data_IF_485034186467
#
_entry.id   IF_485034186467
#
_cell.length_a   1.000
_cell.length_b   1.000
_cell.length_c   1.000
_cell.angle_alpha   90.00
_cell.angle_beta   90.00
_cell.angle_gamma   90.00
#
_symmetry.space_group_name_H-M   'P 1'
#
loop_
_entity.id
_entity.type
_entity.pdbx_description
1 polymer ?
#
# COMPACT_ATOMS: atom_id res chain seq x y z
N UNK A 1 8.59 -6.56 2.17
CA UNK A 1 7.67 -7.64 2.13
C UNK A 1 7.14 -8.08 3.30
N UNK A 2 5.69 -8.29 3.27
CA UNK A 2 5.36 -8.82 4.13
C UNK A 2 4.43 -10.32 3.73
N UNK A 3 5.52 -11.48 3.88
CA UNK A 3 4.47 -12.55 3.21
C UNK A 3 4.42 -12.31 1.44
N UNK A 4 3.49 -12.32 0.80
CA UNK A 4 2.88 -12.13 -0.36
C UNK A 4 2.57 -10.96 -0.69
N UNK A 5 2.32 -9.86 0.48
CA UNK A 5 2.26 -8.78 0.60
C UNK A 5 3.69 -7.72 0.34
N UNK A 6 3.29 -6.46 -0.40
CA UNK A 6 4.46 -5.40 -0.76
C UNK A 6 3.76 -4.03 0.28
N UNK A 7 4.92 -3.64 1.11
CA UNK A 7 4.25 -2.06 1.77
C UNK A 7 5.43 -1.09 0.58
N UNK A 8 4.41 -0.50 0.04
CA UNK A 8 5.30 0.75 -0.54
C UNK A 8 4.54 2.48 0.48
N UNK A 9 5.33 3.37 0.40
CA UNK A 9 4.84 4.46 1.04
C UNK A 9 5.46 5.68 -0.14
N UNK A 10 4.48 6.76 0.44
CA UNK A 10 4.96 8.01 -0.70
C UNK A 10 4.61 9.30 0.22
N UNK A 11 5.14 10.40 -0.02
CA UNK A 11 5.25 11.49 0.46
C UNK A 11 3.74 12.01 -0.04
N UNK A 12 3.05 12.82 0.56
CA UNK A 12 1.22 13.05 0.17
C UNK A 12 1.72 13.74 -0.15
N UNK A 13 2.43 14.88 -0.82
CA UNK A 13 2.28 15.54 -1.84
C UNK A 13 2.56 14.94 -3.29
N UNK A 14 2.26 13.78 -3.25
CA UNK A 14 2.33 12.84 -4.77
C UNK A 14 1.30 11.88 -4.54
N UNK A 15 0.15 11.84 -3.68
CA UNK A 15 -1.41 10.82 -3.36
C UNK A 15 -1.57 11.02 -4.66
N UNK A 16 -2.34 11.59 -5.29
CA UNK A 16 -2.75 11.75 -6.94
C UNK A 16 -2.07 10.81 -7.92
N UNK A 17 -0.73 11.11 -8.04
CA UNK A 17 -0.10 9.88 -8.78
C UNK A 17 0.11 9.12 -8.18
N UNK A 18 -0.06 8.44 -6.67
CA UNK A 18 0.41 7.56 -6.71
C UNK A 18 -0.54 6.28 -6.59
N UNK A 19 -1.73 6.71 -6.60
CA UNK A 19 -3.36 6.34 -6.44
C UNK A 19 -3.22 5.90 -7.82
N UNK A 20 -3.21 6.91 -8.34
CA UNK A 20 -3.51 6.60 -9.92
C UNK A 20 -2.40 5.20 -10.67
N UNK A 21 -1.27 5.25 -10.37
CA UNK A 21 -0.24 4.35 -10.60
C UNK A 21 -0.41 3.23 -9.85
N UNK A 22 -1.17 3.28 -8.74
CA UNK A 22 -1.53 1.67 -7.54
C UNK A 22 -2.46 1.32 -8.32
N UNK A 23 -3.60 1.98 -9.01
CA UNK A 23 -4.80 1.94 -9.52
C UNK A 23 -4.46 1.05 -10.81
N UNK A 24 -3.78 1.23 -11.77
CA UNK A 24 -2.90 0.53 -13.12
C UNK A 24 -2.04 -0.49 -12.20
N UNK A 25 -1.19 -0.17 -11.61
CA UNK A 25 -0.67 -1.79 -11.25
C UNK A 25 -1.37 -2.91 -10.78
N UNK A 26 -2.42 -2.57 -9.98
CA UNK A 26 -3.86 -3.22 -9.34
C UNK A 26 -4.19 -4.12 -10.80
N UNK A 27 -4.70 -3.75 -11.54
CA UNK A 27 -5.48 -3.90 -12.85
C UNK A 27 -4.23 -4.94 -13.95
N UNK A 28 -3.15 -4.37 -13.63
CA UNK A 28 -1.98 -5.16 -15.08
C UNK A 28 -1.28 -6.40 -14.33
N UNK A 29 -1.11 -6.46 -12.97
CA UNK A 29 -0.87 -7.36 -12.34
C UNK A 29 -2.11 -8.85 -11.99
N UNK A 30 -3.52 -7.79 -11.66
CA UNK A 30 -4.56 -8.87 -11.59
C UNK A 30 -4.71 -9.75 -13.04
N UNK A 31 -4.38 -8.97 -14.09
CA UNK A 31 -4.12 -9.42 -15.40
C UNK A 31 -3.20 -11.04 -15.53
N UNK A 32 -2.12 -10.27 -15.21
CA UNK A 32 -0.79 -10.92 -15.39
C UNK A 32 -1.11 -12.60 -14.35
N UNK A 33 -1.26 -12.55 -13.50
CA UNK A 33 -2.12 -13.03 -12.46
C UNK A 33 -2.66 -13.97 -12.85
N UNK A 34 -4.24 -13.82 -13.31
CA UNK A 34 -5.25 -14.32 -14.10
C UNK A 34 -5.05 -15.36 -15.33
N UNK A 35 -4.18 -15.35 -15.65
CA UNK A 35 -2.94 -16.09 -17.11
C UNK A 35 -2.58 -17.41 -16.34
N UNK A 36 -2.21 -17.53 -15.45
CA UNK A 36 -1.75 -18.32 -14.45
C UNK A 36 -2.82 -18.96 -13.77
N UNK A 37 -3.87 -18.33 -13.12
CA UNK A 37 -4.90 -19.05 -12.20
C UNK A 37 -5.69 -18.04 -12.63
N UNK A 38 -7.36 -18.20 -13.09
CA UNK A 38 -8.17 -17.22 -12.88
C UNK A 38 -8.88 -16.73 -11.43
N UNK A 39 -8.46 -17.51 -10.68
CA UNK A 39 -8.68 -17.13 -9.27
C UNK A 39 -8.11 -15.90 -8.34
N UNK A 40 -6.54 -16.08 -8.61
CA UNK A 40 -5.76 -15.28 -8.52
C UNK A 40 -5.95 -13.87 -8.44
N UNK A 41 -5.84 -12.98 -7.77
CA UNK A 41 -6.40 -11.46 -7.38
C UNK A 41 -5.08 -10.22 -6.93
N UNK A 42 -5.32 -9.44 -7.25
CA UNK A 42 -4.33 -8.40 -6.38
C UNK A 42 -4.93 -7.61 -6.03
N UNK A 43 -4.86 -7.45 -4.85
CA UNK A 43 -5.42 -6.44 -3.84
C UNK A 43 -4.88 -5.20 -3.21
N UNK A 44 -5.68 -4.24 -3.18
CA UNK A 44 -4.51 -2.94 -3.20
C UNK A 44 -5.50 -2.45 -2.09
N UNK A 45 -5.00 -1.45 -0.95
CA UNK A 45 -5.43 -0.94 0.14
C UNK A 45 -4.52 0.20 0.43
N UNK A 46 -5.06 1.32 0.32
CA UNK A 46 -4.13 3.15 -0.14
C UNK A 46 -4.74 3.97 1.40
N UNK A 47 -4.04 4.70 1.88
CA UNK A 47 -4.62 5.31 3.08
C UNK A 47 -3.20 6.13 3.16
N UNK A 48 -3.88 7.54 3.74
CA UNK A 48 -3.12 8.26 3.98
C UNK A 48 -2.86 8.56 5.93
N UNK A 49 -1.53 8.61 6.30
CA UNK A 49 -1.27 9.33 8.04
C UNK A 49 -0.23 9.28 8.04
N UNK A 50 0.25 9.79 9.05
CA UNK A 50 1.43 10.51 10.32
C UNK A 50 1.99 8.94 10.13
N UNK A 51 3.42 8.54 9.54
CA UNK A 51 4.62 7.48 9.77
C UNK A 51 5.43 8.02 10.53
N UNK A 52 6.26 7.09 10.94
CA UNK A 52 7.75 6.94 11.54
C UNK A 52 8.12 6.24 10.31
N UNK A 53 9.38 6.84 9.60
CA UNK A 53 10.01 6.40 8.69
C UNK A 53 11.41 6.68 8.72
N UNK A 54 12.42 5.10 8.88
CA UNK A 54 13.91 5.55 8.81
C UNK A 54 14.51 4.25 9.08
N UNK A 55 16.31 4.20 9.55
CA UNK A 55 16.75 3.00 9.40
C UNK A 55 16.43 2.41 11.09
N UNK A 56 15.80 1.50 11.27
CA UNK A 56 15.73 0.44 12.66
C UNK A 56 16.86 -0.78 12.27
N UNK A 57 16.62 -1.08 13.43
CA UNK A 57 17.83 -2.27 14.04
C UNK A 57 19.21 -2.40 14.44
N UNK A 58 19.91 -3.40 15.05
CA UNK A 58 20.88 -3.47 15.52
C UNK A 58 22.20 -2.02 14.92
N UNK A 59 22.67 -1.64 15.51
CA UNK A 59 24.08 -0.94 14.57
C UNK A 59 24.94 -1.76 13.85
N UNK A 60 24.80 -1.19 12.18
CA UNK A 60 25.21 -2.02 11.44
C UNK A 60 24.00 -3.34 10.54
N UNK A 61 22.89 -2.99 10.84
CA UNK A 61 22.08 -4.07 11.00
C UNK A 61 20.77 -3.65 10.21
N UNK A 62 20.93 -2.06 9.75
CA UNK A 62 19.49 -1.36 10.12
C UNK A 62 18.77 -1.26 8.87
N UNK A 63 17.67 -1.89 8.62
CA UNK A 63 16.75 -1.32 7.62
C UNK A 63 15.88 -0.14 7.45
N UNK A 64 15.44 -0.21 6.18
CA UNK A 64 14.18 1.00 6.11
C UNK A 64 12.82 0.40 6.40
N UNK A 65 12.43 0.84 7.68
CA UNK A 65 11.48 0.68 8.46
C UNK A 65 10.33 1.60 8.30
N UNK A 66 8.68 1.53 8.34
CA UNK A 66 7.71 2.61 8.78
C UNK A 66 6.89 1.53 9.75
N UNK A 67 6.23 2.93 10.83
CA UNK A 67 5.21 2.35 11.88
C UNK A 67 4.38 3.36 11.71
N UNK A 68 3.35 3.19 12.67
CA UNK A 68 2.47 4.41 12.63
C UNK A 68 1.22 3.49 13.16
N UNK A 69 -0.15 4.42 13.72
CA UNK A 69 -1.00 3.93 13.99
C UNK A 69 -2.04 3.65 12.38
N UNK A 70 -2.18 4.66 11.66
CA UNK A 70 -2.18 4.75 10.51
C UNK A 70 -1.76 3.50 9.33
N UNK A 71 -0.89 3.15 10.00
CA UNK A 71 -0.72 1.42 8.78
C UNK A 71 -1.05 0.70 9.54
N UNK A 72 -1.37 0.39 10.68
CA UNK A 72 -1.56 -0.43 11.56
C UNK A 72 -3.61 -0.70 10.72
N UNK A 73 -4.33 0.75 10.89
CA UNK A 73 -5.50 0.40 10.49
C UNK A 73 -5.66 0.46 9.55
N UNK A 74 -4.87 0.77 8.65
CA UNK A 74 -4.62 0.33 7.13
C UNK A 74 -4.96 -1.43 6.62
N UNK A 75 -4.18 -2.21 7.54
CA UNK A 75 -3.68 -3.28 7.61
C UNK A 75 -5.22 -4.21 7.93
N UNK A 76 -5.83 -3.36 9.22
CA UNK A 76 -7.24 -3.90 9.50
C UNK A 76 -8.05 -3.99 8.39
N UNK A 77 -8.42 -2.83 7.61
CA UNK A 77 -9.03 -2.63 6.80
C UNK A 77 -9.55 -4.05 5.72
N UNK A 78 -10.80 -4.34 5.40
CA UNK A 78 -11.20 -5.71 4.94
C UNK A 78 -10.33 -6.05 3.59
N UNK A 79 -10.11 -6.71 3.40
CA UNK A 79 -9.64 -7.47 1.79
C UNK A 79 -10.62 -6.58 0.79
N UNK A 80 -10.19 -5.96 -0.34
CA UNK A 80 -11.06 -5.42 -0.92
C UNK A 80 -9.85 -5.61 -2.69
N UNK A 81 -10.42 -6.09 -3.88
CA UNK A 81 -9.66 -5.27 -5.21
C UNK A 81 -8.98 -4.00 -4.93
N UNK A 82 -9.69 -3.09 -4.74
CA UNK A 82 -8.70 -1.57 -4.51
C UNK A 82 -9.71 -0.85 -3.82
N UNK A 83 -8.75 -0.07 -2.76
CA UNK A 83 -9.79 0.54 -1.52
C UNK A 83 -8.56 1.57 -1.19
N UNK A 84 -9.98 2.67 -1.06
CA UNK A 84 -9.26 4.20 -0.70
C UNK A 84 -9.65 4.25 0.74
N UNK A 85 -9.01 5.06 1.96
CA UNK A 85 -9.60 5.18 2.93
C UNK A 85 -10.49 6.40 2.62
N UNK A 86 -11.29 7.11 3.48
CA UNK A 86 -11.97 7.68 3.50
C UNK A 86 -11.19 9.45 3.46
N UNK A 87 -10.16 9.22 4.29
CA UNK A 87 -9.20 10.23 4.79
C UNK A 87 -8.62 10.41 3.48
N UNK A 88 -8.36 9.76 2.75
CA UNK A 88 -7.61 9.37 1.12
C UNK A 88 -8.28 10.22 0.58
N UNK A 89 -9.92 9.67 0.25
CA UNK A 89 -10.30 10.39 -0.47
C UNK A 89 -10.76 11.58 -0.49
N UNK A 90 -11.14 12.14 0.67
CA UNK A 90 -11.71 13.76 0.84
C UNK A 90 -9.96 14.38 0.40
N UNK A 91 -8.79 13.90 0.59
CA UNK A 91 -7.90 14.40 0.32
C UNK A 91 -7.57 14.69 -1.01
N UNK A 92 -7.98 13.62 -2.21
CA UNK A 92 -7.90 13.30 -3.29
C UNK A 92 -9.71 14.48 -4.51
N UNK A 93 -9.98 14.83 -4.10
CA UNK A 93 -11.34 15.99 -4.44
C UNK A 93 -10.32 17.34 -4.75
#
# INVERSE_FOLDING_TARGET
>A
MIGDGILVVFPVSRAREAVAALRRFQSSATALWSEIDPSCRTQVKVGVGTLATGPFGPPGGERFDVYGNALNQLFKVPAAEFFVTPELAALLT
#
